data_IF_857011301311
#
_entry.id   IF_857011301311
#
_cell.length_a   1.000
_cell.length_b   1.000
_cell.length_c   1.000
_cell.angle_alpha   90.00
_cell.angle_beta   90.00
_cell.angle_gamma   90.00
#
_symmetry.space_group_name_H-M   'P 1'
#
loop_
_entity.id
_entity.type
_entity.pdbx_description
1 polymer ?
#
# COMPACT_ATOMS: atom_id res chain seq x y z
N UNK A 1 11.30 17.65 -9.52
CA UNK A 1 11.87 16.65 -10.23
C UNK A 1 10.36 16.38 -11.16
N UNK A 2 11.02 17.16 -12.97
CA UNK A 2 10.08 16.48 -13.66
C UNK A 2 11.01 15.55 -14.27
N UNK A 3 10.26 14.57 -14.04
CA UNK A 3 10.88 13.24 -14.48
C UNK A 3 10.49 13.00 -16.30
N UNK A 4 11.70 13.12 -16.84
CA UNK A 4 11.50 12.12 -17.95
C UNK A 4 10.71 13.25 -19.32
N UNK A 5 9.47 13.65 -19.11
CA UNK A 5 8.98 13.75 -20.20
C UNK A 5 7.79 12.26 -20.35
N UNK A 6 7.95 11.49 -19.18
CA UNK A 6 7.05 10.13 -19.02
C UNK A 6 5.80 10.13 -19.50
N UNK A 7 5.31 9.34 -20.33
CA UNK A 7 3.64 9.04 -20.68
C UNK A 7 3.02 8.42 -18.96
N UNK A 8 4.12 7.29 -18.60
CA UNK A 8 4.03 6.38 -17.43
C UNK A 8 4.69 5.61 -16.90
N UNK A 9 4.37 5.25 -15.25
CA UNK A 9 5.57 5.08 -14.50
C UNK A 9 6.80 4.34 -15.21
N UNK A 10 6.52 3.41 -16.06
CA UNK A 10 7.74 2.99 -16.23
C UNK A 10 8.55 3.02 -17.00
N UNK A 11 8.32 4.33 -18.16
CA UNK A 11 8.89 5.11 -18.52
C UNK A 11 9.71 6.41 -17.59
N UNK A 12 8.72 6.68 -16.79
CA UNK A 12 9.63 7.37 -15.63
C UNK A 12 10.55 7.22 -14.94
N UNK A 13 11.08 5.53 -15.15
CA UNK A 13 11.97 4.97 -14.35
C UNK A 13 11.76 4.38 -13.44
N UNK A 14 10.27 4.24 -13.06
CA UNK A 14 9.71 3.22 -11.90
C UNK A 14 9.93 1.09 -12.69
N UNK A 15 11.07 0.71 -12.61
CA UNK A 15 11.22 -0.61 -13.16
C UNK A 15 12.12 -2.06 -12.29
N UNK A 16 12.16 -1.32 -11.29
CA UNK A 16 12.74 -2.57 -10.23
C UNK A 16 12.55 -2.17 -9.08
N UNK A 17 12.96 -2.82 -8.00
CA UNK A 17 12.79 -2.87 -6.46
C UNK A 17 13.74 -1.65 -5.71
N UNK A 18 15.01 -1.68 -6.80
CA UNK A 18 15.62 -0.24 -6.92
C UNK A 18 15.35 0.51 -7.43
N UNK A 19 14.69 0.84 -8.46
CA UNK A 19 14.74 1.81 -8.76
C UNK A 19 13.01 2.93 -8.06
N UNK A 20 12.35 1.80 -7.57
CA UNK A 20 11.16 1.94 -6.46
C UNK A 20 12.39 2.67 -5.19
N UNK A 21 12.98 2.13 -5.02
CA UNK A 21 13.64 2.87 -3.68
C UNK A 21 14.21 3.75 -3.84
N UNK A 22 15.26 4.08 -4.89
CA UNK A 22 15.34 5.33 -5.08
C UNK A 22 14.58 6.51 -5.21
N UNK A 23 13.13 6.01 -6.16
CA UNK A 23 11.80 7.11 -6.23
C UNK A 23 11.34 7.26 -4.59
N UNK A 24 11.24 6.82 -3.88
CA UNK A 24 10.81 6.63 -2.24
C UNK A 24 11.88 7.68 -1.95
N UNK A 25 13.29 7.40 -1.54
CA UNK A 25 13.97 8.01 -0.92
C UNK A 25 14.48 9.39 -1.25
N UNK A 26 14.44 9.49 -2.82
CA UNK A 26 14.48 10.81 -3.29
C UNK A 26 13.21 12.17 -3.18
N UNK A 27 11.99 11.12 -2.77
CA UNK A 27 10.82 12.48 -3.41
C UNK A 27 10.34 12.68 -1.84
N UNK A 28 10.47 11.59 -1.29
CA UNK A 28 9.97 11.92 1.01
C UNK A 28 10.79 12.20 1.20
N UNK A 29 10.69 12.76 2.70
CA UNK A 29 11.56 13.35 3.72
C UNK A 29 11.80 11.65 4.60
N UNK A 30 12.92 10.91 4.47
CA UNK A 30 13.05 9.77 5.50
C UNK A 30 13.55 10.05 6.82
N UNK A 31 13.45 9.55 8.05
CA UNK A 31 13.93 10.22 8.83
C UNK A 31 14.24 8.56 10.10
N UNK A 32 13.67 7.50 8.79
CA UNK A 32 14.35 6.00 9.32
C UNK A 32 14.12 5.49 8.61
N UNK A 33 15.62 4.81 7.75
CA UNK A 33 15.76 3.87 6.79
C UNK A 33 15.66 2.26 7.61
N UNK A 34 14.95 1.34 7.79
CA UNK A 34 14.88 -0.15 8.07
C UNK A 34 15.21 -1.13 7.24
N UNK A 35 16.04 -0.69 5.77
CA UNK A 35 16.05 -1.52 4.89
C UNK A 35 14.93 -2.65 3.96
N UNK A 36 15.33 -3.72 4.16
CA UNK A 36 15.06 -5.19 4.02
C UNK A 36 13.60 -5.59 5.26
N UNK A 37 14.25 -4.67 6.56
CA UNK A 37 13.52 -5.38 8.11
C UNK A 37 12.41 -4.78 8.51
N UNK A 38 10.60 -4.76 8.70
CA UNK A 38 10.35 -3.98 9.11
C UNK A 38 10.12 -3.51 10.36
N UNK A 39 10.71 -3.64 11.05
CA UNK A 39 11.03 -3.48 12.30
C UNK A 39 12.51 -2.19 12.43
N UNK A 40 12.88 -0.96 12.88
CA UNK A 40 11.35 -0.44 14.04
C UNK A 40 10.24 0.36 12.74
N UNK A 41 10.48 0.48 11.37
CA UNK A 41 9.94 1.48 10.61
C UNK A 41 8.07 0.95 11.39
N UNK A 42 7.79 -0.32 11.24
CA UNK A 42 6.53 -0.94 11.20
C UNK A 42 7.10 -1.67 12.70
N UNK A 43 5.83 -1.94 13.25
CA UNK A 43 5.32 -3.19 14.55
C UNK A 43 5.42 -4.35 13.88
N UNK A 44 5.90 -5.73 14.89
CA UNK A 44 5.92 -6.93 14.54
C UNK A 44 4.36 -6.94 13.87
N UNK A 45 4.55 -8.07 12.92
CA UNK A 45 2.98 -8.39 12.26
C UNK A 45 2.48 -9.26 13.05
N UNK A 46 2.50 -9.33 14.42
CA UNK A 46 1.73 -10.07 14.89
C UNK A 46 0.71 -8.82 16.14
N UNK A 47 0.92 -7.60 15.82
CA UNK A 47 0.17 -6.45 16.24
C UNK A 47 -0.87 -5.69 15.26
N UNK A 48 -0.38 -6.57 14.03
CA UNK A 48 -1.73 -5.64 13.34
C UNK A 48 -2.73 -6.48 13.40
N UNK A 49 -3.88 -6.35 13.04
CA UNK A 49 -5.33 -6.66 12.73
C UNK A 49 -6.06 -6.12 11.94
N UNK A 50 -7.34 -6.90 11.68
CA UNK A 50 -8.08 -6.49 11.01
C UNK A 50 -9.04 -5.58 11.54
N UNK A 51 -9.97 -4.43 10.83
CA UNK A 51 -11.08 -3.66 11.43
C UNK A 51 -11.99 -4.26 12.15
N UNK A 52 -12.51 -5.74 11.65
CA UNK A 52 -13.38 -6.46 11.79
C UNK A 52 -12.64 -7.22 12.86
N UNK A 53 -13.86 -8.35 13.72
CA UNK A 53 -13.45 -9.63 14.70
C UNK A 53 -12.45 -10.60 13.82
N UNK A 54 -12.53 -10.83 13.09
CA UNK A 54 -11.77 -11.91 12.87
C UNK A 54 -10.62 -12.78 13.55
N UNK A 55 -10.13 -13.64 13.67
CA UNK A 55 -9.37 -14.01 14.57
C UNK A 55 -8.02 -14.02 13.24
N UNK A 56 -6.30 -13.59 13.47
CA UNK A 56 -5.50 -13.30 12.72
C UNK A 56 -4.61 -12.07 12.70
N UNK A 57 -3.35 -12.17 12.72
CA UNK A 57 -2.40 -11.51 12.50
C UNK A 57 -2.80 -10.67 10.87
N UNK A 58 -2.70 -9.56 11.05
CA UNK A 58 -2.15 -9.18 8.82
C UNK A 58 -0.72 -8.79 9.36
N UNK A 59 0.07 -8.38 7.64
CA UNK A 59 0.79 -7.92 8.25
C UNK A 59 1.51 -7.60 6.58
N UNK A 60 3.01 -7.38 7.19
CA UNK A 60 3.15 -6.89 5.31
C UNK A 60 4.54 -7.95 5.55
N UNK A 61 5.34 -8.51 3.64
CA UNK A 61 6.07 -8.77 4.11
C UNK A 61 7.30 -8.28 2.63
N UNK A 62 7.05 -7.00 2.32
CA UNK A 62 7.22 -5.89 1.51
C UNK A 62 8.91 -5.60 1.22
N UNK A 63 10.06 -5.59 0.48
CA UNK A 63 10.86 -5.67 -0.01
C UNK A 63 11.86 -4.25 1.03
N UNK A 64 11.02 -3.34 1.09
CA UNK A 64 12.22 -2.02 1.75
C UNK A 64 11.14 -1.37 2.57
N UNK A 65 11.30 -0.82 3.29
CA UNK A 65 10.93 -0.09 4.77
C UNK A 65 11.52 1.12 5.54
N UNK A 66 10.60 2.00 5.08
CA UNK A 66 10.85 3.27 5.97
C UNK A 66 9.66 3.95 6.60
N UNK A 67 10.52 4.60 7.94
CA UNK A 67 9.61 6.12 8.08
C UNK A 67 9.78 7.24 7.80
N UNK A 68 8.42 8.01 7.67
CA UNK A 68 9.02 9.36 6.80
C UNK A 68 8.77 10.69 8.17
N UNK A 69 9.09 11.93 7.81
CA UNK A 69 9.17 12.95 8.53
C UNK A 69 7.34 12.89 9.42
N UNK A 70 6.62 12.56 8.46
CA UNK A 70 5.57 12.46 9.22
C UNK A 70 5.12 12.21 10.35
N UNK A 71 5.62 10.41 10.78
CA UNK A 71 5.59 9.48 10.87
C UNK A 71 5.00 8.18 10.89
N UNK A 72 4.22 8.24 9.41
CA UNK A 72 3.98 7.41 8.91
C UNK A 72 4.63 6.36 8.41
N UNK A 73 4.60 5.48 7.95
CA UNK A 73 5.90 4.17 8.08
C UNK A 73 4.89 3.58 6.38
N UNK A 74 5.87 3.14 5.20
CA UNK A 74 5.64 2.54 4.45
C UNK A 74 6.56 1.26 4.01
N UNK A 75 5.95 0.15 3.75
CA UNK A 75 6.62 -1.19 3.23
C UNK A 75 6.47 -1.28 1.92
N UNK A 76 7.35 -1.48 0.87
CA UNK A 76 7.06 -1.30 -1.02
C UNK A 76 7.25 -1.98 -1.33
N UNK A 77 6.83 -2.50 -2.50
CA UNK A 77 7.82 -3.40 -3.30
C UNK A 77 7.20 -3.06 -4.95
N UNK A 78 7.99 -3.36 -5.74
CA UNK A 78 8.34 -3.10 -7.26
C UNK A 78 7.18 -4.53 -7.80
N UNK A 79 6.40 -4.15 -8.66
CA UNK A 79 5.70 -5.42 -9.28
C UNK A 79 5.88 -4.79 -10.82
N UNK A 80 5.99 -6.10 -11.48
CA UNK A 80 5.96 -6.43 -12.81
C UNK A 80 4.99 -6.44 -13.57
N UNK A 81 4.33 -5.31 -14.13
CA UNK A 81 2.93 -5.26 -15.11
C UNK A 81 2.84 -6.66 -15.67
N UNK A 82 1.72 -7.94 -15.28
CA UNK A 82 1.93 -8.66 -16.41
C UNK A 82 0.69 -9.26 -15.72
N UNK A 83 0.48 -10.60 -16.74
CA UNK A 83 -1.60 -11.00 -15.68
C UNK A 83 -1.92 -11.33 -14.37
N UNK A 84 -0.70 -11.13 -13.80
CA UNK A 84 -0.84 -11.47 -12.13
C UNK A 84 -1.08 -10.07 -11.30
N UNK A 85 -0.32 -8.99 -11.85
CA UNK A 85 -0.16 -7.83 -11.21
C UNK A 85 -1.46 -6.47 -12.09
N UNK A 86 -1.82 -7.39 -13.16
CA UNK A 86 -1.95 -6.17 -14.01
C UNK A 86 -1.46 -5.19 -14.07
N UNK A 87 -2.43 -3.73 -14.51
CA UNK A 87 -1.16 -2.74 -14.76
C UNK A 87 -0.36 -1.93 -13.60
N UNK A 88 -0.25 -3.01 -12.40
CA UNK A 88 0.01 -2.09 -11.11
C UNK A 88 1.90 -1.88 -11.39
N UNK A 89 2.51 -1.47 -10.81
CA UNK A 89 4.09 -0.67 -10.83
C UNK A 89 4.48 -0.90 -9.87
N UNK A 90 3.69 -0.72 -8.58
CA UNK A 90 4.22 -0.94 -7.13
C UNK A 90 3.07 -1.60 -6.35
N UNK A 91 3.51 -2.08 -5.38
CA UNK A 91 2.55 -1.58 -3.71
C UNK A 91 3.28 -1.34 -2.90
N UNK A 92 2.70 -0.05 -1.83
CA UNK A 92 3.12 0.47 -0.63
C UNK A 92 1.62 -0.17 0.35
N UNK A 93 2.69 -0.99 1.17
CA UNK A 93 1.63 -1.36 2.51
C UNK A 93 2.04 0.05 3.83
N UNK A 94 1.28 1.04 3.78
CA UNK A 94 1.13 2.28 4.44
C UNK A 94 0.63 1.95 6.39
N UNK A 95 1.33 2.30 7.03
CA UNK A 95 0.79 2.13 8.25
C UNK A 95 0.98 4.43 8.55
N UNK A 96 -0.24 5.10 8.82
CA UNK A 96 0.14 6.58 9.09
C UNK A 96 0.72 6.93 10.65
N UNK A 97 0.62 5.87 11.61
CA UNK A 97 0.55 6.01 12.91
C UNK A 97 2.27 5.21 13.15
N UNK A 98 2.58 4.53 12.02
CA UNK A 98 4.10 3.85 12.23
C UNK A 98 3.97 2.52 13.73
N UNK A 99 4.74 2.32 14.05
CA UNK A 99 4.72 1.51 15.29
C UNK A 99 3.96 1.36 16.51
N UNK A 100 3.38 2.88 16.50
CA UNK A 100 2.74 3.09 17.74
C UNK A 100 1.17 2.29 18.00
N UNK A 101 0.84 1.82 16.98
CA UNK A 101 -0.61 1.45 17.22
C UNK A 101 -2.07 2.33 16.94
N UNK A 102 -3.01 2.08 16.14
CA UNK A 102 -3.56 0.90 16.81
C UNK A 102 -3.55 -0.59 15.89
N UNK A 103 -2.60 0.19 14.74
CA UNK A 103 -2.04 -0.97 13.52
C UNK A 103 -3.43 -1.44 13.60
N UNK A 104 -4.18 -1.31 12.80
CA UNK A 104 -5.98 -1.56 12.59
C UNK A 104 -6.02 -1.63 10.81
N UNK A 105 -6.09 -2.50 9.84
CA UNK A 105 -6.11 -2.28 8.40
C UNK A 105 -7.71 -1.86 8.34
N UNK A 106 -7.68 -0.62 7.54
CA UNK A 106 -8.54 0.04 6.94
C UNK A 106 -8.77 1.54 8.32
N UNK A 107 -7.77 1.53 9.28
CA UNK A 107 -8.12 2.69 9.97
C UNK A 107 -6.91 3.20 9.83
N UNK A 108 -5.42 2.65 10.18
CA UNK A 108 -4.31 3.40 9.85
C UNK A 108 -3.79 2.41 9.12
N UNK A 109 -3.84 1.48 8.68
CA UNK A 109 -2.93 0.34 7.69
C UNK A 109 -3.80 0.12 6.43
N UNK A 110 -3.13 0.51 5.87
CA UNK A 110 -3.44 0.04 4.26
C UNK A 110 -2.56 -0.57 3.10
N UNK A 111 -3.03 -1.02 2.45
CA UNK A 111 -2.52 -1.64 0.86
C UNK A 111 -2.58 -0.93 -0.15
N UNK A 112 -1.84 -0.12 -0.25
CA UNK A 112 -2.42 0.64 -2.03
C UNK A 112 -1.67 0.24 -3.31
N UNK A 113 -1.82 0.38 -4.43
CA UNK A 113 -1.27 -0.12 -5.71
C UNK A 113 -1.02 1.60 -6.34
N UNK A 114 0.53 1.45 -7.53
CA UNK A 114 0.87 2.32 -7.94
C UNK A 114 0.58 1.58 -9.62
N UNK A 115 -0.46 2.63 -9.96
CA UNK A 115 -0.66 1.84 -11.70
C UNK A 115 0.43 2.76 -12.48
N UNK A 116 0.39 1.88 -13.81
CA UNK A 116 1.40 2.22 -14.38
C UNK A 116 1.02 3.60 -15.45
N UNK A 117 -0.25 4.09 -14.88
CA UNK A 117 -0.90 5.04 -15.63
C UNK A 117 -0.75 6.28 -14.80
N UNK A 118 0.14 6.05 -13.48
CA UNK A 118 0.07 6.83 -12.42
C UNK A 118 -0.71 7.63 -11.31
N UNK A 119 -1.62 6.55 -11.40
CA UNK A 119 -3.06 6.51 -10.38
C UNK A 119 -2.45 5.53 -9.47
N UNK A 120 -3.25 6.00 -8.03
CA UNK A 120 -3.27 5.22 -6.91
C UNK A 120 -4.32 4.28 -6.80
N UNK A 121 -4.90 3.42 -6.33
CA UNK A 121 -5.97 2.38 -6.39
C UNK A 121 -5.93 1.24 -5.70
N UNK A 122 -7.11 0.70 -4.84
CA UNK A 122 -7.10 -0.52 -4.40
C UNK A 122 -6.01 -1.24 -5.03
N UNK A 123 -5.26 -2.39 -4.27
CA UNK A 123 -4.48 -3.34 -4.73
C UNK A 123 -4.97 -4.40 -5.63
N UNK A 124 -6.20 -5.33 -4.94
CA UNK A 124 -6.78 -6.19 -5.88
C UNK A 124 -7.49 -5.66 -7.32
N UNK A 125 -7.39 -4.75 -7.75
CA UNK A 125 -7.57 -3.83 -8.98
C UNK A 125 -6.79 -4.35 -9.72
N UNK A 126 -7.10 -4.45 -11.30
CA UNK A 126 -6.19 -5.18 -12.31
C UNK A 126 -5.81 -3.79 -13.07
N UNK A 127 -6.36 -2.81 -13.21
CA UNK A 127 -6.34 -1.25 -13.36
C UNK A 127 -6.57 -0.36 -12.86
N UNK A 128 -6.58 0.60 -13.08
CA UNK A 128 -6.84 2.42 -12.44
C UNK A 128 -7.03 3.15 -13.72
N UNK A 129 -8.42 3.54 -13.38
CA UNK A 129 -8.98 3.69 -12.06
C UNK A 129 -10.34 2.61 -11.74
N UNK A 130 -9.53 1.91 -11.13
CA UNK A 130 -10.99 0.67 -10.42
C UNK A 130 -12.46 1.51 -10.49
N UNK A 131 -13.29 0.50 -10.56
CA UNK A 131 -14.87 0.45 -10.99
C UNK A 131 -15.29 0.97 -9.22
N UNK A 132 -16.25 1.91 -8.77
CA UNK A 132 -16.93 1.31 -7.37
C UNK A 132 -17.01 0.24 -7.14
N UNK A 133 -17.53 -0.70 -8.14
CA UNK A 133 -18.17 -2.00 -8.21
C UNK A 133 -17.25 -3.13 -7.91
N UNK A 134 -16.05 -2.88 -8.25
CA UNK A 134 -14.69 -3.64 -7.62
C UNK A 134 -13.82 -3.56 -6.76
N UNK A 135 -13.66 -2.32 -5.91
CA UNK A 135 -13.22 -1.53 -4.74
C UNK A 135 -14.53 -2.38 -3.74
N UNK A 136 -15.81 -2.13 -4.07
CA UNK A 136 -16.41 -2.88 -2.62
C UNK A 136 -16.31 -4.40 -2.71
N UNK A 137 -16.27 -4.90 -3.44
CA UNK A 137 -16.05 -6.56 -4.10
C UNK A 137 -14.82 -6.73 -3.66
N UNK A 138 -14.12 -5.59 -3.52
CA UNK A 138 -12.77 -6.44 -2.79
C UNK A 138 -12.44 -6.02 -1.26
N UNK A 139 -13.61 -4.69 -0.72
CA UNK A 139 -13.78 -4.12 0.58
C UNK A 139 -14.61 -5.92 1.26
N UNK A 140 -15.62 -6.21 0.69
CA UNK A 140 -16.29 -7.32 1.26
C UNK A 140 -15.90 -8.56 1.06
N UNK A 141 -14.74 -9.19 0.35
CA UNK A 141 -14.08 -10.36 0.22
C UNK A 141 -12.50 -10.19 0.89
N UNK A 142 -12.14 -9.00 1.07
CA UNK A 142 -10.81 -8.79 2.10
C UNK A 142 -11.25 -8.09 3.06
N UNK A 143 -10.97 -7.06 3.35
CA UNK A 143 -10.84 -6.29 4.50
C UNK A 143 -11.85 -6.51 5.31
N UNK A 144 -13.23 -6.70 5.35
CA UNK A 144 -13.84 -7.05 6.64
C UNK A 144 -14.88 -8.82 6.51
N UNK A 145 -14.11 -9.06 5.17
CA UNK A 145 -14.12 -11.14 5.19
C UNK A 145 -13.30 -11.86 6.42
N UNK A 146 -14.09 -12.75 6.76
CA UNK A 146 -13.52 -14.07 7.69
C UNK A 146 -12.07 -14.53 7.55
N UNK A 147 -11.48 -14.41 6.54
CA UNK A 147 -10.01 -14.75 6.03
C UNK A 147 -9.20 -13.30 6.58
N UNK A 148 -7.70 -14.42 5.96
CA UNK A 148 -6.53 -13.34 6.38
C UNK A 148 -5.97 -12.40 5.43
N UNK A 149 -7.01 -12.45 4.14
CA UNK A 149 -6.56 -10.97 3.55
C UNK A 149 -6.68 -9.59 4.27
N UNK A 150 -6.19 -9.06 4.13
CA UNK A 150 -6.60 -7.47 4.55
C UNK A 150 -6.78 -6.41 3.14
N UNK A 151 -6.26 -6.52 1.80
CA UNK A 151 -6.99 -5.55 0.89
C UNK A 151 -8.11 -5.06 0.82
N UNK A 152 -8.39 -4.41 0.01
CA UNK A 152 -10.02 -3.99 0.14
C UNK A 152 -10.18 -2.45 0.74
N UNK A 153 -9.84 -2.47 1.76
CA UNK A 153 -9.72 -1.13 2.92
C UNK A 153 -9.52 0.42 2.00
N UNK A 154 -8.78 0.27 1.38
CA UNK A 154 -8.25 1.41 0.81
C UNK A 154 -9.02 1.76 -0.27
N UNK A 155 -9.50 0.64 -1.07
CA UNK A 155 -10.76 0.87 -2.14
C UNK A 155 -12.12 1.52 -1.66
N UNK A 156 -12.59 0.90 -0.36
CA UNK A 156 -13.48 1.40 0.31
C UNK A 156 -13.35 3.04 0.66
N UNK A 157 -12.33 3.17 1.21
CA UNK A 157 -12.19 4.98 1.58
C UNK A 157 -11.97 5.74 0.66
N UNK A 158 -11.89 5.12 -0.49
CA UNK A 158 -11.82 6.12 -1.67
C UNK A 158 -13.04 6.00 -2.61
N UNK A 159 -14.70 5.27 -2.18
CA UNK A 159 -15.09 5.30 -2.65
C UNK A 159 -15.99 5.68 -1.36
N UNK A 160 -15.85 6.16 -0.21
CA UNK A 160 -16.60 6.57 0.64
C UNK A 160 -15.90 8.26 1.03
N UNK A 161 -15.34 9.05 -0.14
CA UNK A 161 -14.86 10.47 -0.44
C UNK A 161 -13.95 10.41 1.19
N UNK A 162 -12.68 9.64 1.34
CA UNK A 162 -12.25 9.37 2.27
C UNK A 162 -12.61 9.80 4.21
N UNK A 163 -14.08 9.10 3.65
CA UNK A 163 -14.44 9.04 5.26
C UNK A 163 -14.52 7.53 6.02
N UNK A 164 -14.56 7.12 6.91
CA UNK A 164 -14.50 6.12 7.46
C UNK A 164 -15.94 5.58 8.21
N UNK A 165 -16.54 5.42 7.19
CA UNK A 165 -17.78 5.14 7.68
C UNK A 165 -18.55 3.38 8.02
N UNK A 166 -17.31 2.85 8.24
CA UNK A 166 -17.49 1.37 8.49
C UNK A 166 -17.26 0.90 9.98
#
# INVERSE_FOLDING_TARGET
MNDNNAVNMQEAGLSSNAALDNFIKSNFKIVQDCGDTSTPCFAPNSQYRKINTSPGSVGTSQKAFVTLASGASFGYGYLNNNEVYGEKVAVIDLDINGPKGPNIAGRDVFILAIFNNGMIDEYSAMSAPASTEVREMSFNNGCISANTTWTGCFGKILNDNWQMNY
#
